data_IF_603822438047
#
_entry.id   IF_603822438047
#
_cell.length_a   1.000
_cell.length_b   1.000
_cell.length_c   1.000
_cell.angle_alpha   90.00
_cell.angle_beta   90.00
_cell.angle_gamma   90.00
#
_symmetry.space_group_name_H-M   'P 1'
#
loop_
_entity.id
_entity.type
_entity.pdbx_description
1 polymer ?
#
# COMPACT_ATOMS: atom_id res chain seq x y z
N UNK A 1 3.38 29.32 -7.09
CA UNK A 1 3.94 28.02 -6.64
C UNK A 1 4.93 28.63 -5.76
N UNK A 2 5.08 28.24 -4.21
CA UNK A 2 5.98 28.83 -3.24
C UNK A 2 6.88 27.71 -3.20
N UNK A 3 8.40 28.24 -3.27
CA UNK A 3 9.63 27.58 -3.91
C UNK A 3 9.91 27.39 -2.38
N UNK A 4 9.36 25.87 -1.89
CA UNK A 4 10.28 25.48 -0.53
C UNK A 4 11.17 25.66 -0.14
N UNK A 5 11.54 26.36 0.58
CA UNK A 5 12.50 26.68 1.37
C UNK A 5 13.55 25.45 2.18
N UNK A 6 14.18 24.68 1.76
CA UNK A 6 14.55 23.72 2.28
C UNK A 6 15.80 24.03 3.22
N UNK A 7 15.26 23.90 4.26
CA UNK A 7 15.98 23.94 5.44
C UNK A 7 16.77 23.08 6.21
N UNK A 8 18.18 23.39 5.64
CA UNK A 8 19.30 22.66 5.34
C UNK A 8 19.73 22.79 6.87
N UNK A 9 19.37 22.08 8.04
CA UNK A 9 19.75 21.82 9.65
C UNK A 9 21.16 21.64 9.02
N UNK A 10 22.01 22.33 9.92
CA UNK A 10 23.41 21.94 10.11
C UNK A 10 23.51 20.58 10.53
N UNK A 11 23.62 19.71 10.44
CA UNK A 11 23.57 18.37 10.91
C UNK A 11 25.14 18.17 11.31
N UNK A 12 26.36 19.39 10.55
CA UNK A 12 28.02 18.68 10.89
C UNK A 12 28.04 19.47 12.27
N UNK A 13 28.40 18.61 13.12
CA UNK A 13 28.93 19.39 14.02
C UNK A 13 30.43 19.77 14.26
N UNK A 14 30.32 20.93 13.98
CA UNK A 14 31.96 21.18 13.16
C UNK A 14 33.11 21.22 14.76
N UNK A 15 32.72 21.03 16.34
CA UNK A 15 33.47 20.74 17.20
C UNK A 15 34.06 18.95 17.22
N UNK A 16 33.08 18.39 16.87
CA UNK A 16 33.41 16.87 16.02
C UNK A 16 34.09 16.57 14.98
N UNK A 17 33.88 17.43 13.79
CA UNK A 17 35.26 17.31 12.93
C UNK A 17 36.93 18.08 13.47
N UNK A 18 36.59 18.99 13.93
CA UNK A 18 37.57 19.29 14.01
C UNK A 18 38.46 18.72 15.61
N UNK A 19 37.69 17.84 16.36
CA UNK A 19 38.09 17.36 17.22
C UNK A 19 38.73 15.88 16.20
N UNK A 20 38.07 14.90 15.66
CA UNK A 20 38.39 14.32 14.76
C UNK A 20 39.79 14.63 13.54
N UNK A 21 40.18 15.83 13.26
CA UNK A 21 41.50 16.12 12.62
C UNK A 21 42.19 16.56 13.52
N UNK A 22 42.48 16.52 14.68
CA UNK A 22 43.07 16.79 15.99
C UNK A 22 43.61 15.60 16.50
N UNK A 23 42.86 14.48 16.42
CA UNK A 23 43.42 13.10 16.38
C UNK A 23 44.62 12.34 15.36
N UNK A 24 43.89 13.06 14.15
CA UNK A 24 45.13 12.76 12.77
C UNK A 24 46.11 13.13 13.16
N UNK A 25 46.31 14.48 13.11
CA UNK A 25 47.40 15.35 13.52
C UNK A 25 48.43 14.95 14.42
N UNK A 26 47.61 14.73 15.62
CA UNK A 26 48.06 14.49 16.52
C UNK A 26 48.50 12.87 16.96
N UNK A 27 48.60 12.33 16.09
CA UNK A 27 47.98 10.42 15.75
C UNK A 27 49.47 10.51 14.97
N UNK A 28 49.16 11.21 13.75
CA UNK A 28 50.50 11.49 12.30
C UNK A 28 51.86 12.05 13.04
N UNK A 29 51.50 13.17 14.25
CA UNK A 29 52.82 13.67 15.00
C UNK A 29 53.49 12.52 15.72
N UNK A 30 52.96 11.41 16.81
CA UNK A 30 53.54 10.58 16.99
C UNK A 30 53.78 9.74 16.06
N UNK A 31 53.05 8.94 15.39
CA UNK A 31 53.93 8.04 14.37
C UNK A 31 54.91 8.60 13.68
N UNK A 32 54.93 10.00 13.62
CA UNK A 32 56.31 10.43 12.73
C UNK A 32 57.20 10.60 13.26
N UNK A 33 57.27 11.34 14.57
CA UNK A 33 57.72 10.77 15.85
C UNK A 33 58.62 9.49 16.05
N UNK A 34 57.56 8.75 16.36
CA UNK A 34 58.05 6.94 16.93
C UNK A 34 59.56 6.30 15.63
N UNK A 35 59.48 7.12 14.53
CA UNK A 35 60.17 6.62 13.03
C UNK A 35 61.97 7.25 13.30
N UNK A 36 61.74 8.84 14.36
CA UNK A 36 62.73 9.21 14.09
C UNK A 36 63.99 8.52 15.03
N UNK A 37 65.39 8.83 14.72
CA UNK A 37 66.92 8.27 15.36
C UNK A 37 66.45 8.14 17.11
N UNK A 38 66.00 9.24 17.65
CA UNK A 38 66.21 9.32 18.96
C UNK A 38 65.68 8.28 19.51
N UNK A 39 64.81 7.08 18.95
CA UNK A 39 64.28 6.17 20.06
C UNK A 39 64.26 5.07 19.37
N UNK A 40 65.56 4.80 18.69
CA UNK A 40 65.78 3.63 18.27
C UNK A 40 66.81 2.34 19.17
N UNK A 41 67.35 3.26 20.14
CA UNK A 41 67.82 2.92 21.46
C UNK A 41 66.85 2.18 22.32
N UNK A 42 65.52 2.79 22.38
CA UNK A 42 64.70 2.62 23.44
C UNK A 42 63.36 1.94 22.43
N UNK A 43 62.98 -0.01 22.35
CA UNK A 43 62.08 -0.43 21.71
C UNK A 43 60.99 -0.42 22.11
N UNK A 44 60.65 -0.56 23.42
CA UNK A 44 59.31 -0.12 24.51
C UNK A 44 58.54 0.76 24.14
N UNK A 45 59.51 2.11 24.39
CA UNK A 45 58.84 3.76 23.86
C UNK A 45 58.93 3.48 22.64
N UNK A 46 59.33 3.19 21.53
CA UNK A 46 59.37 3.06 19.94
C UNK A 46 57.49 2.67 20.06
N UNK A 47 57.36 1.51 20.05
CA UNK A 47 56.03 0.47 20.10
C UNK A 47 54.70 1.36 20.81
N UNK A 48 55.14 1.66 21.59
CA UNK A 48 53.91 2.71 22.51
C UNK A 48 53.40 3.67 21.77
N UNK A 49 54.66 4.66 21.04
CA UNK A 49 54.47 6.02 20.08
C UNK A 49 53.36 5.37 18.83
N UNK A 50 54.30 4.45 18.51
CA UNK A 50 53.59 3.86 16.96
C UNK A 50 52.12 3.25 17.61
N UNK A 51 51.58 2.51 18.59
CA UNK A 51 50.28 1.99 18.32
C UNK A 51 49.33 3.13 18.71
N UNK A 52 49.87 4.13 19.75
CA UNK A 52 48.94 5.21 19.92
C UNK A 52 48.71 5.87 19.09
N UNK A 53 50.00 6.41 18.05
CA UNK A 53 49.65 7.49 17.10
C UNK A 53 48.77 6.49 15.63
N UNK A 54 49.17 5.26 15.65
CA UNK A 54 48.02 4.60 14.75
C UNK A 54 46.60 4.21 15.23
N UNK A 55 46.25 4.23 16.29
CA UNK A 55 45.35 4.17 16.96
C UNK A 55 44.71 5.34 16.82
N UNK A 56 45.20 6.53 17.56
CA UNK A 56 44.97 7.76 17.39
C UNK A 56 44.06 8.65 15.53
N UNK A 57 45.18 8.30 14.94
CA UNK A 57 45.09 8.06 13.51
C UNK A 57 43.79 7.67 12.92
N UNK A 58 43.86 6.93 12.97
CA UNK A 58 42.44 5.27 12.50
C UNK A 58 41.01 5.62 13.20
N UNK A 59 40.95 5.99 14.91
CA UNK A 59 39.71 7.03 15.23
C UNK A 59 39.42 7.89 14.51
N UNK A 60 40.37 9.15 14.28
CA UNK A 60 40.36 10.08 13.57
C UNK A 60 39.99 10.37 12.27
N UNK A 61 40.93 9.83 11.65
CA UNK A 61 39.58 9.59 10.31
C UNK A 61 38.56 8.61 10.17
N UNK A 62 38.22 7.78 11.09
CA UNK A 62 37.04 7.25 11.00
C UNK A 62 35.75 7.98 11.60
N UNK A 63 36.58 9.01 12.53
CA UNK A 63 35.42 9.96 13.24
C UNK A 63 35.45 11.16 12.22
N UNK A 64 36.04 11.44 11.54
CA UNK A 64 35.88 12.69 10.63
C UNK A 64 34.80 11.77 9.25
N UNK A 65 35.32 10.70 8.73
CA UNK A 65 34.28 9.99 7.66
C UNK A 65 33.02 9.95 8.72
N UNK A 66 32.53 9.16 9.69
CA UNK A 66 31.79 9.16 10.21
C UNK A 66 30.55 10.56 10.07
N UNK A 67 31.37 11.75 10.20
CA UNK A 67 30.62 12.50 10.85
C UNK A 67 30.46 13.58 9.26
N UNK A 68 31.08 13.37 8.67
CA UNK A 68 31.14 14.19 7.12
C UNK A 68 30.10 13.37 6.18
N UNK A 69 30.30 12.16 5.98
CA UNK A 69 29.37 11.07 4.96
C UNK A 69 28.12 10.67 5.60
N UNK A 70 28.60 9.47 7.01
CA UNK A 70 27.63 8.69 7.81
C UNK A 70 26.38 8.85 8.49
N UNK A 71 26.66 10.17 9.21
CA UNK A 71 25.52 11.09 9.99
C UNK A 71 24.60 11.69 8.60
N UNK A 72 25.03 12.60 7.94
CA UNK A 72 24.05 12.83 6.67
C UNK A 72 23.14 11.96 6.04
N UNK A 73 24.08 10.58 5.19
CA UNK A 73 23.24 9.79 5.03
C UNK A 73 22.33 8.86 5.35
N UNK A 74 22.66 8.99 6.66
CA UNK A 74 21.86 8.33 7.83
C UNK A 74 19.95 9.12 7.90
N UNK A 75 20.78 10.37 8.11
CA UNK A 75 19.74 11.29 8.43
C UNK A 75 18.59 12.18 7.05
N UNK A 76 19.34 11.20 5.97
CA UNK A 76 18.70 11.51 4.92
C UNK A 76 17.69 10.41 4.30
N UNK A 77 18.46 9.17 4.65
CA UNK A 77 18.20 7.67 4.84
C UNK A 77 16.25 7.79 5.45
N UNK A 78 16.55 8.13 6.95
CA UNK A 78 15.87 7.98 7.89
C UNK A 78 14.28 8.99 7.36
N UNK A 79 15.05 10.41 7.10
CA UNK A 79 13.47 11.49 6.63
C UNK A 79 13.20 10.73 5.51
N UNK A 80 13.96 9.78 4.29
CA UNK A 80 13.25 9.40 3.54
C UNK A 80 12.33 8.42 3.65
N UNK A 81 12.85 6.99 4.65
CA UNK A 81 11.99 6.54 5.25
C UNK A 81 10.91 7.01 6.01
N UNK A 82 11.03 7.97 6.93
CA UNK A 82 9.45 8.81 7.58
C UNK A 82 8.70 9.16 6.65
N UNK A 83 8.94 9.74 5.51
CA UNK A 83 8.59 10.57 4.59
C UNK A 83 7.53 9.54 3.81
N UNK A 84 8.48 8.23 3.29
CA UNK A 84 7.41 7.42 2.97
C UNK A 84 6.27 6.65 3.72
N UNK A 85 6.93 6.74 4.95
CA UNK A 85 5.83 5.90 6.07
C UNK A 85 4.61 6.93 5.89
N UNK A 86 5.00 8.38 6.54
CA UNK A 86 3.84 9.47 6.63
C UNK A 86 2.82 9.47 5.15
N UNK A 87 3.39 9.34 4.09
CA UNK A 87 2.38 9.07 2.60
C UNK A 87 1.72 7.98 2.82
N UNK A 88 2.18 6.66 2.79
CA UNK A 88 1.81 5.82 2.69
C UNK A 88 0.42 5.65 4.01
N UNK A 89 0.46 6.44 5.69
CA UNK A 89 -0.47 6.76 6.13
C UNK A 89 -1.60 7.32 5.41
N UNK A 90 -0.87 8.72 5.09
CA UNK A 90 -1.61 9.56 4.79
C UNK A 90 -2.59 8.76 3.78
N UNK A 91 -2.46 8.41 2.54
CA UNK A 91 -2.96 7.57 2.24
C UNK A 91 -4.04 6.19 2.34
N UNK A 92 -3.95 6.61 3.74
CA UNK A 92 -4.37 5.25 4.56
C UNK A 92 -4.32 3.84 3.90
N UNK A 93 -3.32 3.16 3.33
CA UNK A 93 -2.59 2.14 2.84
C UNK A 93 -2.44 1.37 4.11
N UNK A 94 -3.06 0.20 4.49
CA UNK A 94 -2.17 -0.57 5.49
C UNK A 94 -2.00 -2.09 5.02
N UNK A 95 -2.20 -2.47 3.52
CA UNK A 95 -1.42 -3.37 3.08
C UNK A 95 -1.89 -3.06 1.26
N UNK A 96 -0.70 -3.57 0.58
CA UNK A 96 -0.19 -3.82 -0.55
C UNK A 96 -0.23 -5.18 -0.83
N UNK A 97 -0.53 -6.30 -1.59
CA UNK A 97 -0.64 -7.49 -2.21
C UNK A 97 -1.10 -7.83 -4.03
N UNK A 98 -0.45 -8.45 -4.85
CA UNK A 98 -0.94 -9.46 -5.94
C UNK A 98 -1.87 -10.16 -5.44
N UNK A 99 -2.36 -10.55 -4.53
CA UNK A 99 -2.23 -12.03 -4.03
C UNK A 99 -4.20 -11.35 -3.40
N UNK A 100 -5.16 -10.94 -4.02
CA UNK A 100 -6.51 -10.63 -3.35
C UNK A 100 -7.11 -12.00 -2.20
N UNK A 101 -7.12 -13.12 -2.96
CA UNK A 101 -7.92 -13.76 -2.46
C UNK A 101 -7.66 -14.65 -0.95
N UNK A 102 -5.82 -14.56 -1.18
CA UNK A 102 -5.05 -15.36 0.21
C UNK A 102 -4.70 -14.34 0.79
N UNK A 103 -3.96 -13.57 0.44
CA UNK A 103 -3.28 -12.90 1.53
C UNK A 103 -3.82 -11.46 1.80
N UNK A 104 -5.51 -11.18 1.35
CA UNK A 104 -6.07 -10.15 2.17
C UNK A 104 -6.89 -10.59 3.46
N UNK A 105 -6.75 -10.04 4.39
CA UNK A 105 -7.64 -10.94 5.60
C UNK A 105 -9.39 -10.47 5.71
N UNK A 106 -9.85 -11.10 4.70
CA UNK A 106 -11.25 -10.99 4.63
C UNK A 106 -12.22 -11.16 5.60
N UNK A 107 -11.80 -12.35 6.64
CA UNK A 107 -12.81 -12.61 7.98
C UNK A 107 -12.83 -11.40 8.44
N UNK A 108 -11.19 -10.50 9.07
CA UNK A 108 -11.50 -9.63 9.64
C UNK A 108 -12.28 -8.43 9.10
N UNK A 109 -12.50 -8.52 7.75
CA UNK A 109 -13.04 -6.96 7.09
C UNK A 109 -14.73 -7.37 7.57
N UNK A 110 -14.84 -8.63 7.85
CA UNK A 110 -16.37 -9.14 7.62
C UNK A 110 -16.96 -9.03 8.98
N UNK A 111 -16.52 -8.98 9.94
CA UNK A 111 -16.40 -9.39 11.44
C UNK A 111 -17.78 -8.81 12.18
N UNK A 112 -17.79 -7.49 11.79
CA UNK A 112 -18.71 -6.61 12.22
C UNK A 112 -19.02 -5.54 11.17
N UNK A 113 -18.90 -5.89 10.24
CA UNK A 113 -19.42 -4.85 9.06
C UNK A 113 -20.80 -4.44 8.70
N UNK A 114 -21.34 -3.39 9.08
CA UNK A 114 -22.32 -2.72 8.89
C UNK A 114 -22.97 -2.52 7.82
N UNK A 115 -22.12 -2.02 6.88
CA UNK A 115 -22.33 -0.89 5.42
C UNK A 115 -21.22 -1.99 4.61
N UNK A 116 -21.38 -2.92 3.73
CA UNK A 116 -20.70 -3.53 2.42
C UNK A 116 -20.99 -2.76 1.14
N UNK A 117 -20.13 -2.40 0.60
CA UNK A 117 -20.60 -1.76 -0.60
C UNK A 117 -19.54 -2.68 -1.42
N UNK A 118 -20.14 -2.82 -2.59
CA UNK A 118 -19.11 -4.23 -3.39
C UNK A 118 -19.57 -3.57 -5.19
N UNK A 119 -18.19 -3.34 -6.07
CA UNK A 119 -18.20 -3.10 -7.14
C UNK A 119 -17.34 -3.98 -8.12
N UNK A 120 -18.20 -4.75 -8.95
CA UNK A 120 -17.51 -5.89 -9.72
C UNK A 120 -18.22 -6.24 -10.74
N UNK A 121 -17.28 -6.81 -12.01
CA UNK A 121 -18.48 -7.11 -12.75
C UNK A 121 -19.22 -8.22 -13.07
N UNK A 122 -18.49 -9.30 -12.11
CA UNK A 122 -19.17 -10.59 -11.82
C UNK A 122 -18.65 -11.43 -10.34
N UNK A 123 -17.30 -11.33 -11.19
CA UNK A 123 -16.85 -11.85 -9.48
C UNK A 123 -16.69 -13.55 -8.71
N UNK A 124 -16.86 -14.31 -9.89
CA UNK A 124 -18.00 -15.77 -9.41
C UNK A 124 -17.02 -16.30 -8.43
N UNK A 125 -15.45 -15.98 -8.76
CA UNK A 125 -14.80 -16.70 -7.48
C UNK A 125 -14.91 -16.30 -6.37
N UNK A 126 -14.61 -15.14 -6.62
CA UNK A 126 -14.72 -14.15 -4.54
C UNK A 126 -15.51 -14.56 -3.87
N UNK A 127 -17.10 -14.54 -4.82
CA UNK A 127 -18.49 -14.30 -4.37
C UNK A 127 -18.30 -15.77 -4.12
N UNK A 128 -18.05 -16.87 -4.22
CA UNK A 128 -18.27 -17.89 -3.97
C UNK A 128 -17.25 -18.42 -2.69
N UNK A 129 -16.17 -18.22 -2.83
CA UNK A 129 -14.92 -18.06 -1.56
C UNK A 129 -15.02 -17.57 -0.60
N UNK A 130 -16.43 -16.36 -0.44
CA UNK A 130 -16.96 -15.28 0.53
C UNK A 130 -18.04 -15.76 0.90
N UNK A 131 -19.17 -16.49 0.19
CA UNK A 131 -20.81 -16.53 0.38
C UNK A 131 -21.27 -17.10 1.96
N UNK A 132 -20.23 -17.65 2.33
CA UNK A 132 -20.79 -18.43 4.06
C UNK A 132 -20.32 -16.64 4.74
N UNK A 133 -19.17 -15.69 4.45
CA UNK A 133 -19.19 -14.16 4.97
C UNK A 133 -20.16 -13.50 4.53
N UNK A 134 -20.54 -13.81 3.59
CA UNK A 134 -21.73 -12.67 2.60
C UNK A 134 -23.09 -13.38 3.78
N UNK A 135 -23.35 -14.70 3.63
CA UNK A 135 -24.90 -14.90 4.55
C UNK A 135 -24.45 -14.50 5.59
N UNK A 136 -23.47 -14.36 6.50
CA UNK A 136 -23.34 -14.31 8.09
C UNK A 136 -23.66 -12.76 7.73
N UNK A 137 -23.25 -11.18 7.05
CA UNK A 137 -23.48 -10.21 7.22
C UNK A 137 -25.07 -9.95 6.24
N UNK A 138 -25.56 -10.76 5.83
CA UNK A 138 -26.79 -10.81 5.33
C UNK A 138 -27.91 -11.31 6.66
N UNK A 139 -27.57 -11.89 7.30
CA UNK A 139 -28.63 -12.13 8.58
C UNK A 139 -28.36 -10.98 9.65
N UNK A 140 -28.44 -10.39 9.35
CA UNK A 140 -27.61 -8.88 10.46
C UNK A 140 -29.04 -7.88 10.29
N UNK A 141 -29.82 -7.50 11.15
CA UNK A 141 -30.89 -6.84 10.56
C UNK A 141 -30.82 -5.48 10.61
N UNK A 142 -29.36 -4.46 11.06
CA UNK A 142 -29.24 -3.82 11.04
C UNK A 142 -28.24 -3.26 9.71
N UNK A 143 -27.79 -3.92 8.70
CA UNK A 143 -26.98 -3.90 8.37
C UNK A 143 -27.23 -3.85 6.47
N UNK A 144 -26.16 -3.74 5.82
CA UNK A 144 -26.50 -3.26 4.30
C UNK A 144 -25.42 -3.80 3.54
N UNK A 145 -26.42 -4.69 2.54
CA UNK A 145 -25.11 -5.29 1.39
C UNK A 145 -25.14 -4.60 -0.11
N UNK A 146 -24.96 -3.75 -0.43
CA UNK A 146 -24.94 -2.98 -1.54
C UNK A 146 -24.03 -3.12 -2.94
N UNK A 147 -24.93 -3.73 -3.99
CA UNK A 147 -23.67 -4.54 -5.27
C UNK A 147 -23.81 -3.36 -6.41
N UNK A 148 -23.05 -3.21 -7.05
CA UNK A 148 -22.95 -2.69 -8.17
C UNK A 148 -22.40 -3.26 -9.39
N UNK A 149 -23.22 -3.64 -10.20
CA UNK A 149 -22.67 -4.33 -11.62
C UNK A 149 -22.85 -3.85 -12.71
N UNK A 150 -22.43 -4.40 -14.10
CA UNK A 150 -22.75 -3.88 -14.89
C UNK A 150 -23.55 -4.30 -15.87
N UNK A 151 -24.29 -3.59 -16.26
CA UNK A 151 -25.40 -3.59 -16.82
C UNK A 151 -25.67 -4.43 -17.90
N UNK A 152 -26.74 -5.54 -18.06
CA UNK A 152 -26.48 -6.22 -18.75
C UNK A 152 -26.61 -6.32 -20.24
N UNK A 153 -28.08 -5.35 -19.49
CA UNK A 153 -28.77 -4.48 -21.10
C UNK A 153 -28.45 -3.65 -21.64
N UNK A 154 -26.84 -3.07 -21.48
CA UNK A 154 -26.24 -1.99 -22.24
C UNK A 154 -25.33 -2.96 -23.31
N UNK A 155 -26.02 -2.65 -24.36
CA UNK A 155 -24.73 -3.42 -25.97
C UNK A 155 -23.39 -3.10 -25.82
N UNK A 156 -23.13 -1.58 -25.33
CA UNK A 156 -21.57 -1.41 -25.30
C UNK A 156 -20.63 -1.29 -24.31
N UNK A 157 -21.76 -1.49 -22.80
CA UNK A 157 -20.64 -1.93 -21.34
C UNK A 157 -20.48 -3.45 -21.86
N UNK A 158 -21.13 -4.36 -22.30
CA UNK A 158 -21.36 -5.79 -22.75
C UNK A 158 -20.29 -6.21 -23.37
N UNK A 159 -20.07 -5.51 -24.36
CA UNK A 159 -19.24 -5.66 -25.63
C UNK A 159 -17.42 -5.78 -24.86
N UNK A 160 -17.43 -3.92 -24.52
CA UNK A 160 -16.28 -3.59 -23.83
C UNK A 160 -15.83 -4.45 -22.97
N UNK A 161 -16.24 -4.86 -21.84
CA UNK A 161 -15.71 -5.63 -20.49
C UNK A 161 -15.68 -7.35 -21.37
N UNK A 162 -16.78 -7.75 -22.41
CA UNK A 162 -16.32 -9.40 -23.10
C UNK A 162 -14.98 -9.51 -23.66
N UNK A 163 -14.41 -8.06 -24.67
CA UNK A 163 -13.17 -8.03 -25.12
C UNK A 163 -12.50 -8.12 -24.18
N UNK A 164 -12.16 -7.00 -23.07
CA UNK A 164 -11.17 -7.04 -22.05
C UNK A 164 -10.89 -8.23 -21.42
N UNK A 165 -12.25 -9.33 -21.18
CA UNK A 165 -12.04 -10.44 -20.56
C UNK A 165 -11.88 -11.52 -21.18
N UNK A 166 -11.62 -11.68 -22.75
CA UNK A 166 -11.84 -12.99 -23.59
C UNK A 166 -12.47 -13.53 -23.48
N UNK A 167 -14.12 -12.67 -23.53
CA UNK A 167 -15.53 -14.12 -23.62
C UNK A 167 -16.46 -13.27 -24.81
N UNK A 168 -17.41 -13.94 -24.77
CA UNK A 168 -18.44 -13.83 -25.81
C UNK A 168 -19.34 -12.91 -25.15
N UNK A 169 -20.10 -11.73 -25.82
CA UNK A 169 -21.22 -10.84 -24.79
C UNK A 169 -22.13 -11.74 -24.31
N UNK A 170 -22.95 -12.94 -24.54
CA UNK A 170 -23.89 -13.37 -24.12
C UNK A 170 -23.07 -14.35 -23.08
N UNK A 171 -21.78 -14.37 -22.86
CA UNK A 171 -21.74 -15.43 -21.63
C UNK A 171 -21.33 -14.55 -20.74
N UNK A 172 -21.00 -13.11 -20.93
CA UNK A 172 -20.52 -12.17 -19.90
C UNK A 172 -22.11 -11.58 -19.06
N UNK A 173 -23.33 -11.41 -19.78
CA UNK A 173 -24.19 -11.18 -19.88
C UNK A 173 -24.75 -12.72 -19.12
N UNK A 174 -24.88 -13.71 -19.39
CA UNK A 174 -25.14 -15.37 -18.43
C UNK A 174 -23.91 -14.64 -16.90
N UNK A 175 -23.23 -15.02 -16.76
CA UNK A 175 -22.17 -13.87 -15.74
C UNK A 175 -22.86 -12.98 -15.00
N UNK A 176 -23.23 -12.01 -15.36
CA UNK A 176 -24.00 -10.23 -14.52
C UNK A 176 -25.14 -11.06 -14.56
N UNK A 177 -26.16 -11.69 -15.12
CA UNK A 177 -27.53 -12.43 -14.01
C UNK A 177 -26.98 -13.60 -12.97
N UNK A 178 -26.22 -14.14 -13.51
CA UNK A 178 -25.53 -15.41 -12.41
C UNK A 178 -25.68 -14.64 -10.96
N UNK A 179 -24.56 -13.40 -11.08
CA UNK A 179 -24.11 -12.64 -9.79
C UNK A 179 -25.40 -11.83 -9.37
N UNK A 180 -26.34 -11.12 -10.04
CA UNK A 180 -27.80 -10.68 -9.62
C UNK A 180 -28.42 -11.64 -8.67
N UNK A 181 -28.60 -13.02 -9.44
CA UNK A 181 -29.09 -13.79 -8.54
C UNK A 181 -28.84 -14.33 -7.11
N UNK A 182 -27.57 -14.24 -7.27
CA UNK A 182 -26.58 -14.54 -6.35
C UNK A 182 -26.67 -13.80 -5.02
N UNK A 183 -26.46 -12.18 -4.82
CA UNK A 183 -26.77 -11.72 -4.23
C UNK A 183 -28.22 -11.48 -3.97
N UNK A 184 -29.07 -11.38 -4.70
CA UNK A 184 -30.58 -11.35 -4.19
C UNK A 184 -30.69 -12.91 -3.46
N UNK A 185 -30.15 -13.56 -3.57
CA UNK A 185 -30.82 -14.71 -2.93
C UNK A 185 -30.17 -15.08 -1.18
N UNK A 186 -29.38 -14.09 -1.35
CA UNK A 186 -29.31 -14.01 0.25
C UNK A 186 -30.13 -12.69 1.37
N UNK A 187 -31.18 -12.72 0.73
CA UNK A 187 -32.09 -11.82 1.42
C UNK A 187 -32.81 -12.54 2.38
N UNK A 188 -33.22 -12.13 3.93
CA UNK A 188 -33.98 -13.17 4.70
C UNK A 188 -34.87 -12.25 5.27
N UNK A 189 -35.70 -12.68 5.88
CA UNK A 189 -36.72 -11.81 6.61
C UNK A 189 -35.76 -11.29 7.84
N UNK A 190 -36.22 -9.67 8.61
CA UNK A 190 -35.49 -9.14 9.32
C UNK A 190 -33.61 -9.37 8.97
N UNK A 191 -33.40 -9.42 7.94
CA UNK A 191 -31.77 -9.90 7.34
C UNK A 191 -31.22 -8.17 6.94
N UNK A 192 -30.30 -8.07 6.46
CA UNK A 192 -29.67 -7.01 6.05
C UNK A 192 -30.16 -6.71 4.76
N UNK A 193 -30.41 -4.88 4.56
CA UNK A 193 -30.67 -4.80 3.30
C UNK A 193 -30.51 -5.31 1.99
N UNK A 194 -30.57 -5.67 1.27
CA UNK A 194 -29.62 -6.61 0.34
C UNK A 194 -30.22 -5.33 -1.07
N UNK A 195 -29.39 -4.50 -1.84
CA UNK A 195 -29.59 -3.94 -2.92
C UNK A 195 -28.51 -4.32 -4.02
N UNK A 196 -28.84 -4.58 -5.15
CA UNK A 196 -28.68 -4.80 -6.58
C UNK A 196 -28.78 -4.03 -7.53
N UNK A 197 -27.41 -3.11 -7.91
CA UNK A 197 -27.80 -2.59 -8.62
C UNK A 197 -26.83 -2.12 -10.21
N UNK A 198 -27.39 -1.73 -11.00
CA UNK A 198 -26.67 -1.84 -12.65
C UNK A 198 -26.62 -0.65 -12.95
N UNK A 199 -24.73 -0.41 -13.67
CA UNK A 199 -24.59 0.62 -14.25
C UNK A 199 -23.46 0.48 -15.50
N UNK A 200 -24.11 1.61 -16.76
CA UNK A 200 -23.42 1.32 -17.84
C UNK A 200 -22.20 1.95 -17.88
N UNK A 201 -21.06 1.62 -17.98
CA UNK A 201 -20.00 1.72 -18.65
C UNK A 201 -19.27 0.72 -17.79
N UNK A 202 -17.78 1.25 -18.37
CA UNK A 202 -16.28 0.00 -18.10
C UNK A 202 -16.07 0.16 -16.46
N UNK A 203 -15.79 -1.16 -15.58
CA UNK A 203 -15.50 -1.00 -14.63
C UNK A 203 -14.15 -1.10 -14.58
N UNK A 204 -13.28 -0.23 -14.39
CA UNK A 204 -11.70 -0.31 -14.85
C UNK A 204 -11.33 -0.80 -13.03
N UNK A 205 -11.58 -0.82 -11.98
CA UNK A 205 -10.88 -1.67 -10.99
C UNK A 205 -12.27 -2.22 -10.39
N UNK A 206 -12.38 -3.44 -9.09
CA UNK A 206 -13.18 -3.53 -8.15
C UNK A 206 -12.60 -3.01 -6.87
N UNK A 207 -14.12 -2.67 -6.31
CA UNK A 207 -13.32 -2.17 -4.95
C UNK A 207 -15.24 -3.00 -4.20
N UNK A 208 -14.07 -3.15 -2.86
CA UNK A 208 -15.37 -4.02 -1.61
C UNK A 208 -14.87 -2.49 -0.12
N UNK A 209 -15.90 -2.06 0.11
CA UNK A 209 -15.94 -1.16 0.76
C UNK A 209 -16.61 -1.47 2.18
N UNK A 210 -15.81 -1.77 3.02
CA UNK A 210 -16.24 -2.57 4.69
C UNK A 210 -16.40 -1.10 5.59
N UNK A 211 -17.52 -0.66 5.82
CA UNK A 211 -17.76 0.94 6.83
C UNK A 211 -16.14 1.66 6.19
N UNK A 212 -15.39 1.67 7.01
CA UNK A 212 -13.98 2.35 7.10
C UNK A 212 -12.62 2.14 6.47
N UNK A 213 -12.93 0.64 6.08
CA UNK A 213 -12.18 0.01 5.28
C UNK A 213 -12.46 -0.03 3.53
N UNK A 214 -11.71 -0.47 3.02
CA UNK A 214 -11.72 -0.80 1.29
C UNK A 214 -10.64 -2.07 0.93
N UNK A 215 -10.79 -2.79 -0.24
CA UNK A 215 -10.26 -3.44 -0.64
C UNK A 215 -10.22 -2.96 -2.21
N UNK A 216 -9.30 -2.56 -2.91
CA UNK A 216 -9.27 -1.97 -3.93
C UNK A 216 -8.13 -2.82 -5.00
N UNK A 217 -9.00 -3.50 -5.76
CA UNK A 217 -8.05 -4.30 -6.95
C UNK A 217 -7.86 -3.47 -8.26
N UNK A 218 -6.98 -3.50 -8.87
CA UNK A 218 -6.62 -3.07 -10.46
C UNK A 218 -6.60 -3.89 -11.16
N UNK A 219 -7.23 -3.52 -12.22
CA UNK A 219 -7.48 -5.24 -13.52
C UNK A 219 -6.34 -3.84 -14.72
N UNK A 220 -5.76 -5.44 -15.40
CA UNK A 220 -4.79 -5.02 -16.50
C UNK A 220 -5.39 -4.77 -17.41
N UNK A 221 -5.15 -3.71 -18.43
CA UNK A 221 -5.24 -3.47 -19.85
C UNK A 221 -5.13 -4.51 -20.60
N UNK A 222 -4.49 -5.69 -20.31
CA UNK A 222 -4.20 -6.86 -21.41
C UNK A 222 -5.16 -7.82 -21.29
N UNK A 223 -5.53 -8.34 -22.66
CA UNK A 223 -7.04 -9.56 -22.68
C UNK A 223 -6.57 -10.67 -21.59
N UNK A 224 -7.07 -11.14 -21.45
CA UNK A 224 -8.01 -12.38 -20.69
C UNK A 224 -7.05 -12.17 -18.88
N UNK A 225 -7.69 -13.10 -18.34
CA UNK A 225 -7.35 -13.77 -16.93
C UNK A 225 -5.88 -13.12 -16.38
N UNK A 226 -5.97 -12.24 -15.57
CA UNK A 226 -4.69 -12.18 -14.23
C UNK A 226 -4.88 -13.51 -13.29
N UNK A 227 -3.80 -14.10 -13.02
CA UNK A 227 -3.70 -14.41 -11.41
C UNK A 227 -3.35 -13.57 -10.40
N UNK A 228 -2.41 -12.97 -10.79
CA UNK A 228 -2.10 -11.96 -9.91
C UNK A 228 -2.73 -10.48 -10.07
N UNK A 229 -3.20 -9.62 -9.61
CA UNK A 229 -3.71 -8.50 -9.00
C UNK A 229 -3.46 -7.41 -7.95
N UNK A 230 -2.70 -5.95 -8.48
CA UNK A 230 -2.44 -5.37 -7.50
C UNK A 230 -3.69 -5.26 -6.82
N UNK A 231 -3.48 -4.94 -5.62
CA UNK A 231 -4.73 -4.78 -4.50
C UNK A 231 -4.15 -4.16 -3.40
N UNK A 232 -4.86 -3.10 -2.84
CA UNK A 232 -5.04 -2.21 -1.62
C UNK A 232 -5.83 -2.77 -0.80
N UNK A 233 -5.71 -3.07 0.39
CA UNK A 233 -6.24 -2.62 1.68
C UNK A 233 -5.91 -1.34 2.27
N UNK A 234 -7.02 -0.32 2.38
CA UNK A 234 -7.04 0.79 2.66
C UNK A 234 -8.29 0.98 4.38
N UNK A 235 -7.48 1.62 5.04
CA UNK A 235 -8.14 2.36 6.34
C UNK A 235 -8.72 3.93 6.15
N UNK A 236 -9.30 4.32 6.15
CA UNK A 236 -9.31 5.79 6.04
C UNK A 236 -8.48 6.90 5.22
N UNK A 237 -8.08 8.03 5.66
CA UNK A 237 -7.64 8.76 4.39
C UNK A 237 -7.39 8.52 2.75
N UNK A 238 -6.23 9.04 2.24
CA UNK A 238 -6.78 9.96 0.89
C UNK A 238 -7.09 8.72 -0.28
N UNK A 239 -6.60 7.72 -0.28
CA UNK A 239 -7.32 6.49 -1.19
C UNK A 239 -8.60 5.73 -0.56
N UNK A 240 -8.47 5.85 0.58
CA UNK A 240 -10.29 5.74 0.95
C UNK A 240 -11.00 6.43 0.26
N UNK A 241 -10.81 7.91 0.63
CA UNK A 241 -11.88 8.68 0.43
C UNK A 241 -12.00 8.80 -1.16
N UNK A 242 -10.96 8.53 -2.16
CA UNK A 242 -11.34 8.35 -3.39
C UNK A 242 -12.58 7.08 -3.56
N UNK A 243 -12.37 5.80 -3.26
CA UNK A 243 -12.87 4.73 -3.06
C UNK A 243 -14.22 5.14 -2.71
N UNK A 244 -14.39 6.07 -1.62
CA UNK A 244 -16.04 6.64 -1.04
C UNK A 244 -16.85 7.31 -2.33
N UNK A 245 -15.48 8.42 -2.63
CA UNK A 245 -16.02 9.45 -3.75
C UNK A 245 -16.77 8.49 -4.76
N UNK A 246 -15.78 7.72 -5.57
CA UNK A 246 -16.11 6.66 -6.25
C UNK A 246 -17.57 6.01 -6.44
N UNK A 247 -17.53 5.39 -5.18
CA UNK A 247 -18.59 4.44 -5.24
C UNK A 247 -19.85 5.50 -5.04
N UNK A 248 -20.14 6.95 -4.53
CA UNK A 248 -20.88 8.09 -4.40
C UNK A 248 -21.29 8.04 -6.24
N UNK A 249 -20.34 8.30 -6.53
CA UNK A 249 -20.42 8.84 -8.21
C UNK A 249 -21.11 7.61 -9.01
N UNK A 250 -20.70 6.33 -8.79
CA UNK A 250 -21.31 5.45 -9.43
C UNK A 250 -22.79 5.05 -9.06
N UNK A 251 -23.23 5.51 -7.79
CA UNK A 251 -24.21 4.77 -7.29
C UNK A 251 -25.52 6.00 -8.12
N UNK A 252 -25.21 7.48 -8.30
CA UNK A 252 -25.71 8.48 -8.77
C UNK A 252 -25.82 8.00 -10.19
N UNK A 253 -25.07 7.29 -11.34
CA UNK A 253 -25.47 6.75 -12.13
C UNK A 253 -25.93 5.25 -12.19
N UNK A 254 -26.20 4.71 -10.99
CA UNK A 254 -26.96 3.34 -11.20
C UNK A 254 -28.62 3.17 -11.31
N UNK A 255 -29.18 2.87 -11.97
CA UNK A 255 -30.62 1.95 -11.56
C UNK A 255 -30.29 0.72 -10.52
N UNK A 256 -31.67 0.29 -10.13
CA UNK A 256 -31.79 -0.69 -9.29
C UNK A 256 -31.73 -1.75 -10.50
N UNK A 257 -31.45 -2.87 -10.09
CA UNK A 257 -31.63 -3.78 -10.96
C UNK A 257 -33.35 -4.76 -11.02
N UNK A 258 -33.98 -4.80 -12.07
CA UNK A 258 -34.84 -5.14 -12.35
C UNK A 258 -35.80 -6.53 -11.62
N UNK A 259 -36.56 -6.36 -10.53
CA UNK A 259 -36.95 -7.21 -9.91
C UNK A 259 -37.29 -8.90 -10.96
N UNK A 260 -37.00 -9.93 -10.42
CA UNK A 260 -37.18 -10.78 -11.16
C UNK A 260 -38.86 -11.11 -10.79
N UNK A 261 -39.25 -11.09 -12.31
CA UNK A 261 -40.55 -11.87 -12.68
C UNK A 261 -40.96 -13.22 -12.72
N UNK A 262 -41.58 -13.27 -11.32
CA UNK A 262 -41.92 -15.09 -11.40
C UNK A 262 -42.21 -15.45 -12.75
N UNK A 263 -41.71 -16.17 -13.32
CA UNK A 263 -42.45 -17.23 -14.46
C UNK A 263 -43.16 -18.21 -13.96
#
# INVERSE_FOLDING_TARGET
>A
MAKGRIIQSKVTTKSAIILGLCFVIVGGVLLWWSGTSQWQSNAPVQAFLAQAGGLLLATGLLAVAWDLFGRRSLADEVLAKAGLSADVVRAGISRVTNQYLGEVEWASLFRDVNKLDIVIAYAATWRNTHRASLQQVARQADARIRVFLPDPEDDRTVAVLADRFGTQPAGLVNKINEAIRDFRSLAVPGGAAIEVWLRAGDAVFSCYRFDSNAVLTLYSHGRGRRTQVPTFVVSGGELFDFVYNELTAIAAQSRPAPEERPS
#
